data_IF_793517741209
#
_entry.id   IF_793517741209
#
_cell.length_a   1.000
_cell.length_b   1.000
_cell.length_c   1.000
_cell.angle_alpha   90.00
_cell.angle_beta   90.00
_cell.angle_gamma   90.00
#
_symmetry.space_group_name_H-M   'P 1'
#
loop_
_entity.id
_entity.type
_entity.pdbx_description
1 polymer ?
#
# COMPACT_ATOMS: atom_id res chain seq x y z
N UNK A 1 32.50 -34.99 18.08
CA UNK A 1 30.96 -34.78 19.01
C UNK A 1 31.40 -33.21 20.01
N UNK A 2 33.10 -32.94 20.05
CA UNK A 2 33.17 -31.43 20.64
C UNK A 2 31.68 -30.37 19.60
N UNK A 3 32.22 -30.27 18.23
CA UNK A 3 31.93 -29.26 17.61
C UNK A 3 30.10 -29.18 17.42
N UNK A 4 29.49 -30.17 17.36
CA UNK A 4 28.15 -30.33 17.66
C UNK A 4 27.84 -29.42 18.93
N UNK A 5 28.11 -29.77 19.88
CA UNK A 5 28.34 -29.14 21.26
C UNK A 5 28.08 -27.67 21.31
N UNK A 6 29.49 -27.22 20.82
CA UNK A 6 29.72 -25.57 19.91
C UNK A 6 28.89 -24.64 19.29
N UNK A 7 28.59 -25.44 17.88
CA UNK A 7 27.45 -25.50 17.56
C UNK A 7 26.22 -24.74 18.49
N UNK A 8 26.03 -26.13 19.09
CA UNK A 8 24.03 -25.93 20.12
C UNK A 8 24.43 -24.67 21.19
N UNK A 9 25.51 -24.67 21.85
CA UNK A 9 25.84 -23.23 22.30
C UNK A 9 26.03 -22.24 21.72
N UNK A 10 26.28 -21.85 20.37
CA UNK A 10 26.46 -20.43 19.81
C UNK A 10 24.77 -20.51 19.60
N UNK A 11 23.72 -21.05 18.81
CA UNK A 11 22.78 -20.73 17.98
C UNK A 11 21.56 -20.70 19.39
N UNK A 12 21.89 -21.47 20.65
CA UNK A 12 20.93 -20.93 21.48
C UNK A 12 20.96 -19.58 22.06
N UNK A 13 22.39 -19.11 21.92
CA UNK A 13 22.78 -18.31 22.74
C UNK A 13 22.56 -17.26 21.67
N UNK A 14 22.70 -16.85 20.08
CA UNK A 14 21.94 -16.20 18.64
C UNK A 14 20.50 -15.93 18.92
N UNK A 15 19.56 -17.24 19.17
CA UNK A 15 18.50 -17.69 19.14
C UNK A 15 17.90 -16.70 20.23
N UNK A 16 18.62 -16.53 22.09
CA UNK A 16 18.24 -15.95 22.92
C UNK A 16 18.68 -14.44 22.73
N UNK A 17 19.48 -14.06 22.29
CA UNK A 17 19.76 -12.43 22.01
C UNK A 17 18.78 -12.45 20.91
N UNK A 18 18.56 -12.82 19.70
CA UNK A 18 17.62 -12.65 19.16
C UNK A 18 16.34 -12.33 19.51
N UNK A 19 15.56 -13.03 20.18
CA UNK A 19 14.83 -13.60 20.92
C UNK A 19 14.04 -12.04 21.96
N UNK A 20 15.73 -11.79 22.82
CA UNK A 20 15.54 -10.45 23.57
C UNK A 20 15.66 -9.19 23.35
N UNK A 21 16.50 -8.99 22.10
CA UNK A 21 17.15 -7.21 21.54
C UNK A 21 16.57 -7.51 20.21
N UNK A 22 16.43 -8.49 19.16
CA UNK A 22 16.42 -7.94 17.83
C UNK A 22 14.81 -7.56 17.58
N UNK A 23 14.05 -9.19 17.98
CA UNK A 23 12.95 -9.70 17.29
C UNK A 23 11.98 -8.80 17.94
N UNK A 24 10.97 -8.05 17.29
CA UNK A 24 9.42 -7.51 17.95
C UNK A 24 8.68 -8.78 18.97
N UNK A 25 7.96 -8.04 20.22
CA UNK A 25 7.31 -9.45 20.80
C UNK A 25 6.28 -9.22 20.15
N UNK A 26 5.78 -10.72 19.76
CA UNK A 26 4.68 -11.00 19.30
C UNK A 26 3.15 -10.11 20.08
N UNK A 27 3.57 -9.77 20.99
CA UNK A 27 1.72 -9.08 21.50
C UNK A 27 1.80 -8.18 21.34
N UNK A 28 3.29 -7.19 20.94
CA UNK A 28 3.13 -5.83 20.51
C UNK A 28 2.88 -5.57 19.07
N UNK A 29 3.16 -6.74 17.91
CA UNK A 29 2.95 -7.12 16.77
C UNK A 29 1.74 -7.18 16.57
N UNK A 30 0.93 -7.82 17.35
CA UNK A 30 -0.29 -7.96 16.88
C UNK A 30 -1.06 -7.15 17.29
N UNK A 31 -1.24 -6.23 18.26
CA UNK A 31 -1.71 -5.19 18.94
C UNK A 31 -1.25 -4.06 17.87
N UNK A 32 -0.34 -3.81 17.25
CA UNK A 32 0.21 -2.70 15.84
C UNK A 32 -0.99 -2.76 15.15
N UNK A 33 -0.28 -4.40 14.27
CA UNK A 33 -1.40 -5.07 13.36
C UNK A 33 -2.76 -4.30 13.93
N UNK A 34 -3.64 -4.74 14.76
CA UNK A 34 -4.74 -4.14 14.33
C UNK A 34 -5.31 -2.89 14.89
N UNK A 35 -4.14 -2.00 15.31
CA UNK A 35 -4.45 -1.09 15.46
C UNK A 35 -3.89 -0.21 13.45
N UNK A 36 -3.25 -0.83 13.08
CA UNK A 36 -3.31 -0.66 11.17
C UNK A 36 -4.19 -0.55 10.62
N UNK A 37 -4.59 -2.14 11.09
CA UNK A 37 -6.22 -2.70 10.03
C UNK A 37 -6.96 -1.64 10.51
N UNK A 38 -7.13 -0.98 11.59
CA UNK A 38 -8.22 -0.62 12.23
C UNK A 38 -7.93 1.66 11.49
N UNK A 39 -6.79 1.73 11.49
CA UNK A 39 -6.71 3.38 10.89
C UNK A 39 -6.63 2.57 9.53
N UNK A 40 -6.57 1.66 8.76
CA UNK A 40 -6.31 1.52 7.39
C UNK A 40 -7.75 1.42 6.57
N UNK A 41 -8.93 0.61 7.37
CA UNK A 41 -9.66 0.80 6.98
C UNK A 41 -10.71 2.20 6.74
N UNK A 42 -10.42 2.44 8.27
CA UNK A 42 -11.14 4.02 7.95
C UNK A 42 -10.62 5.22 7.10
N UNK A 43 -9.31 4.48 6.97
CA UNK A 43 -8.51 6.14 5.99
C UNK A 43 -8.89 5.43 4.20
N UNK A 44 -9.15 3.93 3.94
CA UNK A 44 -9.13 3.84 2.46
C UNK A 44 -10.66 4.03 2.60
N UNK A 45 -11.47 3.65 3.08
CA UNK A 45 -12.85 4.27 2.86
C UNK A 45 -13.27 5.70 2.92
N UNK A 46 -12.63 6.57 3.52
CA UNK A 46 -12.71 7.58 3.07
C UNK A 46 -12.20 8.06 1.67
N UNK A 47 -10.66 7.47 1.55
CA UNK A 47 -10.44 7.70 -0.01
C UNK A 47 -11.33 7.92 -1.09
N UNK A 48 -11.97 6.47 -0.48
CA UNK A 48 -12.94 6.02 -1.77
C UNK A 48 -14.31 6.58 -1.85
N UNK A 49 -14.39 7.59 -1.08
CA UNK A 49 -15.47 8.65 -0.99
C UNK A 49 -15.02 9.78 -1.56
N UNK A 50 -13.45 10.66 -1.26
CA UNK A 50 -13.54 11.46 -2.30
C UNK A 50 -13.06 11.46 -4.07
N UNK A 51 -12.77 9.72 -4.06
CA UNK A 51 -12.53 9.45 -5.36
C UNK A 51 -13.04 7.99 -5.84
N UNK A 52 -14.08 8.21 -6.82
CA UNK A 52 -14.42 7.59 -7.96
C UNK A 52 -13.68 6.33 -8.54
N UNK A 53 -12.89 7.11 -9.14
CA UNK A 53 -11.92 5.85 -9.34
C UNK A 53 -11.00 5.14 -8.83
N UNK A 54 -10.21 5.63 -7.65
CA UNK A 54 -9.48 5.02 -6.94
C UNK A 54 -10.73 3.99 -5.98
N UNK A 55 -12.00 4.38 -5.56
CA UNK A 55 -13.05 3.53 -5.56
C UNK A 55 -13.44 2.07 -6.07
N UNK A 56 -13.05 2.41 -7.87
CA UNK A 56 -13.42 1.57 -8.91
C UNK A 56 -12.45 0.80 -9.18
N UNK A 57 -11.29 0.91 -8.41
CA UNK A 57 -9.82 0.31 -9.08
C UNK A 57 -9.28 -0.17 -7.86
N UNK A 58 -9.30 0.30 -6.79
CA UNK A 58 -9.10 -0.06 -5.75
C UNK A 58 -9.68 -1.53 -5.53
N UNK A 59 -8.40 -2.68 -5.05
CA UNK A 59 -9.15 -4.09 -4.73
C UNK A 59 -8.69 -4.65 -3.16
N UNK A 60 -7.80 -4.03 -2.78
CA UNK A 60 -7.33 -4.50 -2.00
C UNK A 60 -5.68 -4.37 -1.52
N UNK A 61 -5.41 -4.46 0.26
CA UNK A 61 -3.95 -3.77 0.47
C UNK A 61 -3.60 -5.11 0.47
N UNK A 62 -1.91 -5.24 0.43
CA UNK A 62 -1.21 -6.11 0.54
C UNK A 62 -0.14 -5.59 1.79
N UNK A 63 0.16 -6.41 2.60
CA UNK A 63 0.53 -5.91 3.87
C UNK A 63 2.14 -6.40 3.64
N UNK A 64 3.35 -5.69 2.97
CA UNK A 64 4.70 -6.05 2.47
C UNK A 64 5.55 -5.47 3.88
N UNK A 65 6.94 -5.92 3.18
CA UNK A 65 8.22 -5.27 3.60
C UNK A 65 8.83 -6.21 4.67
N UNK A 66 9.57 -5.57 5.52
CA UNK A 66 10.65 -6.33 6.23
C UNK A 66 9.71 -6.36 7.59
N UNK A 67 8.69 -5.74 8.01
CA UNK A 67 7.93 -6.00 8.99
C UNK A 67 7.01 -6.90 9.36
N UNK A 68 6.54 -6.66 7.94
CA UNK A 68 5.51 -8.26 7.34
C UNK A 68 6.54 -10.01 7.56
N UNK A 69 7.63 -9.60 6.82
CA UNK A 69 8.53 -10.51 6.49
C UNK A 69 9.42 -11.14 8.14
N UNK A 70 8.96 -10.55 8.99
CA UNK A 70 9.56 -10.78 10.51
C UNK A 70 11.27 -10.19 10.45
N UNK A 71 11.79 -9.65 9.06
CA UNK A 71 12.96 -9.54 9.43
C UNK A 71 13.35 -7.88 9.79
N UNK A 72 12.05 -7.20 10.42
CA UNK A 72 12.63 -5.85 11.11
C UNK A 72 13.17 -6.41 12.47
N UNK A 73 14.39 -5.44 12.44
CA UNK A 73 15.50 -5.41 13.75
C UNK A 73 14.66 -3.72 14.83
N UNK A 74 14.29 -4.05 15.63
CA UNK A 74 14.10 -2.20 16.46
C UNK A 74 12.56 -2.14 16.54
N UNK A 75 12.48 -0.78 16.83
CA UNK A 75 10.91 -0.41 16.80
C UNK A 75 10.45 -0.38 15.23
N UNK A 76 8.96 -0.75 15.45
CA UNK A 76 8.10 -0.40 14.40
C UNK A 76 7.46 0.58 14.09
N UNK A 77 8.20 1.65 13.03
CA UNK A 77 8.06 3.27 13.12
C UNK A 77 7.31 3.68 11.84
N UNK A 78 7.23 2.53 10.86
CA UNK A 78 6.62 2.91 9.62
C UNK A 78 5.89 1.43 9.59
N UNK A 79 5.74 1.14 8.37
CA UNK A 79 4.38 0.52 7.28
C UNK A 79 4.51 0.25 5.77
N UNK A 80 5.13 -0.63 5.29
CA UNK A 80 4.92 -0.58 3.84
C UNK A 80 3.80 -1.66 3.65
N UNK A 81 2.93 -0.82 2.43
CA UNK A 81 1.55 -0.61 2.52
C UNK A 81 1.49 -1.17 0.43
N UNK A 82 0.95 -2.16 0.23
CA UNK A 82 1.05 -2.13 -1.17
C UNK A 82 -0.99 -1.99 -1.68
N UNK A 83 -0.95 -1.34 -1.99
CA UNK A 83 -2.56 -0.83 -2.77
C UNK A 83 -2.70 -1.61 -4.05
N UNK A 84 -3.11 -2.82 -4.18
CA UNK A 84 -3.67 -3.28 -5.32
C UNK A 84 -4.89 -2.32 -6.21
N UNK A 85 -4.45 -2.19 -7.32
CA UNK A 85 -5.71 -1.22 -8.18
C UNK A 85 -5.52 -2.28 -9.29
N UNK A 86 -6.83 -2.34 -9.77
CA UNK A 86 -7.14 -3.42 -11.06
C UNK A 86 -7.42 -2.25 -12.08
N UNK A 87 -7.01 -2.41 -13.29
CA UNK A 87 -7.38 -1.73 -14.47
C UNK A 87 -8.67 -2.31 -15.15
N UNK A 88 -9.27 -1.68 -16.09
CA UNK A 88 -10.61 -2.10 -16.65
C UNK A 88 -9.95 -3.51 -17.62
N UNK A 89 -10.66 -4.54 -17.95
CA UNK A 89 -10.18 -5.51 -19.11
C UNK A 89 -10.16 -5.03 -20.26
N UNK A 90 -11.14 -4.18 -20.39
CA UNK A 90 -11.63 -4.12 -21.85
C UNK A 90 -10.79 -2.96 -22.19
N UNK A 91 -10.12 -1.93 -21.24
CA UNK A 91 -8.75 -1.42 -21.86
C UNK A 91 -7.88 -1.44 -22.34
N UNK A 92 -8.03 -3.20 -22.27
CA UNK A 92 -6.97 -3.61 -22.36
C UNK A 92 -5.12 -3.70 -22.30
N UNK A 93 -5.65 -3.45 -20.66
CA UNK A 93 -3.59 -3.21 -20.50
C UNK A 93 -2.68 -4.25 -20.80
N UNK A 94 -1.40 -4.06 -21.33
CA UNK A 94 -0.60 -4.55 -22.16
C UNK A 94 0.23 -4.54 -21.27
N UNK A 95 1.27 -5.37 -20.34
CA UNK A 95 2.49 -5.17 -19.87
C UNK A 95 4.09 -5.15 -20.93
N UNK A 96 5.11 -4.55 -21.21
CA UNK A 96 5.77 -4.69 -21.81
C UNK A 96 7.89 -4.50 -21.21
N UNK A 97 8.04 -4.73 -21.69
CA UNK A 97 9.61 -5.19 -20.72
C UNK A 97 9.82 -4.04 -21.53
N UNK A 98 10.61 -2.81 -20.40
CA UNK A 98 11.41 -1.69 -20.28
C UNK A 98 13.01 -2.28 -21.28
N UNK A 99 13.69 -0.94 -21.31
CA UNK A 99 14.87 -1.63 -21.67
C UNK A 99 15.48 -0.80 -20.50
N UNK A 100 15.41 -0.41 -19.47
CA UNK A 100 15.87 -0.69 -17.87
C UNK A 100 15.16 -1.67 -17.71
N UNK A 101 16.41 -2.36 -17.18
CA UNK A 101 16.35 -3.95 -16.07
C UNK A 101 15.83 -3.35 -14.58
N UNK A 102 15.08 -4.16 -13.84
CA UNK A 102 14.19 -3.83 -12.80
C UNK A 102 12.46 -2.97 -13.25
N UNK A 103 12.40 -2.57 -14.69
CA UNK A 103 11.03 -1.78 -14.81
C UNK A 103 10.31 -2.60 -16.26
N UNK A 104 8.97 -1.90 -15.95
CA UNK A 104 8.76 -2.34 -17.21
C UNK A 104 7.17 -1.17 -17.79
N UNK A 105 6.65 -1.65 -18.64
CA UNK A 105 5.96 -0.16 -19.27
C UNK A 105 4.59 -0.90 -19.19
N UNK A 106 3.26 -0.14 -18.63
CA UNK A 106 1.80 -0.71 -18.91
C UNK A 106 1.66 0.53 -20.24
N UNK A 107 0.64 -0.01 -21.12
CA UNK A 107 0.20 0.88 -22.12
C UNK A 107 -1.40 0.10 -22.14
N UNK A 108 -2.36 0.64 -22.50
CA UNK A 108 -3.91 0.14 -22.60
C UNK A 108 -3.93 0.45 -24.50
N UNK A 109 -4.53 -0.95 -24.60
CA UNK A 109 -4.57 -0.84 -26.05
C UNK A 109 -6.06 -0.44 -26.76
N UNK A 110 -6.76 -0.64 -25.88
CA UNK A 110 -8.04 0.12 -26.44
C UNK A 110 -8.92 1.13 -24.95
N UNK A 111 -7.97 2.03 -25.39
CA UNK A 111 -8.63 3.38 -23.93
C UNK A 111 -9.96 3.93 -24.75
N UNK A 112 -10.19 4.15 -25.94
CA UNK A 112 -11.19 5.09 -26.60
C UNK A 112 -12.37 4.11 -26.85
N UNK A 113 -12.05 2.76 -27.12
CA UNK A 113 -13.30 1.92 -27.47
C UNK A 113 -13.74 1.61 -25.66
N UNK A 114 -13.02 1.52 -24.88
CA UNK A 114 -12.99 1.19 -23.07
C UNK A 114 -14.35 2.61 -22.86
N UNK A 115 -14.21 3.76 -23.29
CA UNK A 115 -14.30 5.15 -22.32
C UNK A 115 -16.05 5.40 -23.54
N UNK A 116 -15.95 5.06 -24.58
CA UNK A 116 -17.44 4.98 -25.16
C UNK A 116 -18.35 3.87 -24.62
N UNK A 117 -17.89 3.31 -23.15
CA UNK A 117 -18.73 2.41 -22.79
C UNK A 117 -19.49 3.28 -21.80
N UNK A 118 -21.17 3.31 -21.69
CA UNK A 118 -21.82 4.15 -21.09
C UNK A 118 -21.81 4.13 -19.63
N UNK A 119 -21.30 2.99 -19.39
CA UNK A 119 -20.90 2.62 -17.84
C UNK A 119 -19.92 3.26 -17.60
N UNK A 120 -18.36 3.28 -18.20
CA UNK A 120 -16.90 3.85 -18.33
C UNK A 120 -17.41 5.55 -17.69
N UNK A 121 -17.71 6.06 -18.56
CA UNK A 121 -18.16 7.59 -18.72
C UNK A 121 -17.84 8.40 -17.07
N UNK A 122 -19.05 7.57 -16.74
CA UNK A 122 -19.19 8.81 -15.29
C UNK A 122 -18.11 7.97 -13.92
N UNK A 123 -17.90 6.73 -14.10
CA UNK A 123 -16.77 6.55 -13.05
C UNK A 123 -15.21 6.14 -13.43
N UNK A 124 -15.02 6.47 -14.66
CA UNK A 124 -13.58 6.38 -15.20
C UNK A 124 -13.59 7.75 -15.95
N UNK A 125 -14.22 8.71 -15.86
CA UNK A 125 -13.79 10.06 -16.37
C UNK A 125 -12.37 10.95 -15.80
N UNK A 126 -11.69 10.29 -15.19
CA UNK A 126 -10.65 10.81 -14.85
C UNK A 126 -9.59 10.06 -15.25
N UNK A 127 -9.64 8.79 -15.69
CA UNK A 127 -8.76 7.62 -15.87
C UNK A 127 -7.62 7.85 -16.81
N UNK A 128 -8.14 8.74 -18.04
CA UNK A 128 -6.90 9.33 -18.86
C UNK A 128 -5.73 9.79 -18.35
N UNK A 129 -6.35 10.65 -17.59
CA UNK A 129 -5.43 11.22 -16.83
C UNK A 129 -4.13 10.65 -16.16
N UNK A 130 -4.07 9.21 -15.48
CA UNK A 130 -3.15 8.58 -15.30
C UNK A 130 -2.20 7.92 -17.04
N UNK A 131 -2.43 8.25 -17.84
CA UNK A 131 -2.05 8.24 -19.06
C UNK A 131 -1.01 9.32 -19.63
N UNK A 132 -0.18 8.74 -20.35
CA UNK A 132 0.41 9.86 -21.60
C UNK A 132 -0.38 9.84 -23.17
N UNK A 133 -0.24 10.82 -24.13
CA UNK A 133 -0.36 11.08 -24.99
C UNK A 133 -0.89 9.70 -26.08
N UNK A 134 0.11 9.16 -25.55
CA UNK A 134 0.28 7.80 -26.22
C UNK A 134 -0.30 6.74 -25.64
N UNK A 135 -1.07 6.35 -24.38
CA UNK A 135 -1.74 5.73 -23.53
C UNK A 135 -0.85 4.93 -22.94
N UNK A 136 0.04 4.91 -22.45
CA UNK A 136 1.53 4.17 -21.85
C UNK A 136 0.24 5.23 -20.01
N UNK A 137 1.06 4.29 -19.19
CA UNK A 137 0.55 4.62 -17.57
C UNK A 137 2.32 5.74 -17.72
N UNK A 138 1.85 6.57 -17.04
CA UNK A 138 2.42 8.10 -16.37
C UNK A 138 2.74 7.66 -14.75
N UNK A 139 4.13 7.44 -14.56
CA UNK A 139 3.99 7.19 -12.96
C UNK A 139 4.00 8.65 -12.11
N UNK A 140 4.48 9.83 -12.37
CA UNK A 140 4.52 11.02 -11.78
C UNK A 140 2.58 11.41 -11.93
N UNK A 141 2.16 10.87 -12.59
CA UNK A 141 0.73 11.50 -12.77
C UNK A 141 -0.35 10.09 -11.73
N UNK A 142 0.14 9.35 -11.73
CA UNK A 142 0.17 8.07 -10.82
C UNK A 142 0.20 8.69 -9.49
N UNK A 143 1.43 8.86 -8.90
CA UNK A 143 1.68 9.45 -8.25
C UNK A 143 0.86 10.99 -7.57
N UNK A 144 0.82 11.81 -8.38
CA UNK A 144 0.39 13.09 -7.89
C UNK A 144 -1.82 12.64 -7.81
N UNK A 145 -1.91 11.64 -8.53
CA UNK A 145 -3.31 11.53 -8.46
C UNK A 145 -3.17 10.85 -6.88
N UNK A 146 -2.37 10.05 -6.41
CA UNK A 146 -2.69 9.05 -5.43
C UNK A 146 -2.26 10.62 -4.10
N UNK A 147 -1.28 11.22 -4.36
CA UNK A 147 -1.04 11.84 -3.40
C UNK A 147 -2.52 12.97 -3.14
N UNK A 148 -2.89 13.28 -4.34
CA UNK A 148 -4.20 14.09 -3.79
C UNK A 148 -5.05 13.79 -3.17
N UNK A 149 -5.56 12.41 -3.76
CA UNK A 149 -6.20 11.27 -2.91
C UNK A 149 -6.32 11.21 -1.13
N UNK A 150 -4.97 11.48 -0.87
CA UNK A 150 -4.64 11.18 0.45
C UNK A 150 -4.40 12.42 1.14
N UNK A 151 -3.95 13.37 0.60
CA UNK A 151 -4.13 14.51 0.94
C UNK A 151 -5.44 15.04 1.68
N UNK A 152 -6.74 14.92 0.33
CA UNK A 152 -8.12 15.57 0.51
C UNK A 152 -8.73 14.58 1.96
N UNK A 153 -8.18 13.42 1.91
CA UNK A 153 -8.40 12.79 2.69
C UNK A 153 -8.23 12.73 4.30
N UNK A 154 -6.77 13.39 4.37
CA UNK A 154 -6.00 13.82 5.37
C UNK A 154 -6.85 15.17 6.17
N UNK A 155 -7.20 16.06 5.07
CA UNK A 155 -8.07 16.97 5.42
C UNK A 155 -9.51 17.08 6.23
N UNK A 156 -10.20 15.36 6.22
CA UNK A 156 -11.78 15.61 6.56
C UNK A 156 -10.78 15.05 7.79
N UNK A 157 -9.51 14.56 8.69
CA UNK A 157 -9.39 14.31 10.11
C UNK A 157 -9.09 15.71 10.61
N UNK A 158 -10.01 15.41 12.30
CA UNK A 158 -9.95 16.52 12.90
C UNK A 158 -7.99 16.68 13.40
N UNK A 159 -7.53 17.96 12.45
CA UNK A 159 -6.40 18.33 13.66
C UNK A 159 -6.17 18.81 14.94
N UNK A 160 -5.18 18.20 15.92
CA UNK A 160 -4.89 18.64 16.80
C UNK A 160 -3.28 18.81 17.14
N UNK A 161 -2.97 19.87 17.35
CA UNK A 161 -1.66 20.74 17.00
C UNK A 161 -1.25 20.34 15.66
N UNK A 162 -0.06 19.44 15.45
CA UNK A 162 0.79 18.74 13.94
C UNK A 162 0.01 17.99 13.65
N UNK A 163 -0.84 17.32 14.57
CA UNK A 163 -1.28 16.16 14.30
C UNK A 163 -2.97 16.08 13.70
N UNK A 164 -2.87 14.83 12.92
CA UNK A 164 -4.40 14.35 12.74
C UNK A 164 -4.54 12.96 13.12
N UNK A 165 -6.57 13.50 13.51
CA UNK A 165 -6.66 12.37 14.67
C UNK A 165 -7.48 11.45 13.60
N UNK A 166 -7.25 10.30 14.07
CA UNK A 166 -8.26 9.57 13.35
C UNK A 166 -9.38 8.66 14.46
N UNK A 167 -10.00 9.17 13.90
CA UNK A 167 -11.30 8.15 14.99
C UNK A 167 -12.16 7.08 14.65
N UNK A 168 -12.40 5.81 15.44
CA UNK A 168 -12.95 4.62 14.67
C UNK A 168 -14.30 4.15 16.07
N UNK A 169 -14.29 3.01 15.67
CA UNK A 169 -15.00 2.24 16.65
C UNK A 169 -13.98 1.25 17.49
N UNK A 170 -12.75 1.27 17.86
CA UNK A 170 -11.27 1.13 18.21
C UNK A 170 -10.52 2.46 18.94
N UNK A 171 -11.26 3.31 18.77
CA UNK A 171 -10.52 4.30 19.31
C UNK A 171 -10.21 5.50 18.93
N UNK A 172 -9.42 7.04 19.12
CA UNK A 172 -9.05 7.73 18.59
C UNK A 172 -7.33 7.55 18.85
N UNK A 173 -6.68 7.82 17.94
CA UNK A 173 -5.38 7.73 16.96
C UNK A 173 -4.84 8.50 16.39
N UNK A 174 -3.91 9.68 16.89
CA UNK A 174 -3.11 10.72 16.60
C UNK A 174 -1.75 10.40 15.78
#
# INVERSE_FOLDING_TARGET
MSDIKKYLYLENTLNEMNSKFISLQDKEVKRNNQILESILKTFIDKMKEKDPLFKKMFSRVFYGGSYYDGLRVGKPEEFDLDLLLSLPKYAEPTIMVSKVPGFVQLKLGNYDGFMRQPEAAPTYRTFGNLFDKEYFLDTDKVLSWMEGIVQKTMNDFPQKGSKRVVSNANGAFE
#
